data_IF_923883620918
#
_entry.id   IF_923883620918
#
_cell.length_a   1.000
_cell.length_b   1.000
_cell.length_c   1.000
_cell.angle_alpha   90.00
_cell.angle_beta   90.00
_cell.angle_gamma   90.00
#
_symmetry.space_group_name_H-M   'P 1'
#
loop_
_entity.id
_entity.type
_entity.pdbx_description
1 polymer ?
#
# COMPACT_ATOMS: atom_id res chain seq x y z
N UNK A 1 -4.62 12.12 15.48
CA UNK A 1 -4.55 10.83 15.35
C UNK A 1 -6.42 10.00 14.71
N UNK A 2 -5.79 9.21 13.52
CA UNK A 2 -6.91 8.29 13.28
C UNK A 2 -6.75 7.05 13.87
N UNK A 3 -6.43 6.60 14.57
CA UNK A 3 -6.00 4.79 15.51
C UNK A 3 -6.43 5.32 17.20
N UNK A 4 -7.00 4.32 17.66
CA UNK A 4 -7.39 4.22 19.27
C UNK A 4 -6.49 3.19 19.85
N UNK A 5 -6.13 3.25 21.09
CA UNK A 5 -5.64 2.42 21.69
C UNK A 5 -6.00 1.10 21.65
N UNK A 6 -4.61 0.13 21.54
CA UNK A 6 -4.89 -1.55 21.21
C UNK A 6 -5.21 -1.85 19.99
N UNK A 7 -5.41 -1.25 19.11
CA UNK A 7 -6.07 -1.76 17.30
C UNK A 7 -5.07 -2.26 16.86
N UNK A 8 -5.43 -3.24 15.98
CA UNK A 8 -4.71 -3.75 14.97
C UNK A 8 -4.82 -3.22 13.71
N UNK A 9 -3.55 -2.73 13.09
CA UNK A 9 -3.65 -1.95 11.36
C UNK A 9 -2.74 -3.28 11.03
N UNK A 10 -3.48 -4.12 9.80
CA UNK A 10 -3.50 -5.05 8.68
C UNK A 10 -2.92 -4.14 7.66
N UNK A 11 -1.82 -4.63 6.84
CA UNK A 11 -1.28 -3.85 5.91
C UNK A 11 -1.04 -5.63 5.17
N UNK A 12 -2.18 -5.43 3.89
CA UNK A 12 -2.12 -6.40 2.83
C UNK A 12 -1.20 -5.60 1.34
N UNK A 13 -0.92 -6.62 0.67
CA UNK A 13 -0.41 -6.43 -0.72
C UNK A 13 0.94 -7.39 -1.13
N UNK A 14 1.58 -6.87 -2.31
CA UNK A 14 2.38 -7.19 -3.51
C UNK A 14 4.04 -7.21 -2.23
N UNK A 15 4.75 -7.74 -3.31
CA UNK A 15 6.33 -7.69 -2.88
C UNK A 15 6.72 -5.83 -1.98
N UNK A 16 6.10 -4.82 -2.77
CA UNK A 16 6.41 -3.67 -1.99
C UNK A 16 6.17 -3.61 -0.43
N UNK A 17 4.96 -4.41 -0.42
CA UNK A 17 4.32 -4.85 0.88
C UNK A 17 5.02 -5.64 2.10
N UNK A 18 5.11 -6.57 1.30
CA UNK A 18 5.97 -7.76 1.68
C UNK A 18 7.90 -7.27 2.45
N UNK A 19 8.16 -6.74 1.71
CA UNK A 19 9.46 -5.91 1.85
C UNK A 19 10.60 -7.14 2.54
N UNK A 20 10.24 -8.09 2.28
CA UNK A 20 11.27 -9.19 3.18
C UNK A 20 10.83 -9.33 4.46
N UNK A 21 9.71 -9.44 4.67
CA UNK A 21 9.28 -9.51 6.07
C UNK A 21 9.00 -10.74 6.90
N UNK A 22 9.85 -11.90 5.84
CA UNK A 22 9.29 -13.40 6.22
C UNK A 22 11.14 -13.92 7.00
N UNK A 23 12.30 -13.13 5.75
CA UNK A 23 13.48 -13.73 6.21
C UNK A 23 14.45 -12.52 6.21
N UNK A 24 14.36 -11.12 5.71
CA UNK A 24 15.13 -10.61 5.51
C UNK A 24 15.11 -9.27 7.13
N UNK A 25 13.65 -8.79 7.24
CA UNK A 25 13.63 -7.97 8.13
C UNK A 25 11.90 -8.76 8.81
N UNK A 26 11.90 -9.47 9.83
CA UNK A 26 10.67 -10.33 10.28
C UNK A 26 10.36 -9.26 11.89
N UNK A 27 9.19 -9.11 11.38
CA UNK A 27 7.95 -9.48 10.56
C UNK A 27 7.15 -8.57 10.27
N UNK A 28 8.03 -7.39 10.14
CA UNK A 28 7.02 -6.15 9.19
C UNK A 28 7.81 -5.72 8.14
N UNK A 29 8.99 -6.08 7.86
CA UNK A 29 9.76 -5.83 6.33
C UNK A 29 10.51 -4.74 6.84
N UNK A 30 11.76 -4.54 5.81
CA UNK A 30 12.48 -3.25 5.85
C UNK A 30 11.96 -2.17 4.55
N UNK A 31 10.54 -2.32 4.37
CA UNK A 31 10.09 -0.84 3.71
C UNK A 31 9.14 -0.19 4.51
N UNK A 32 8.29 0.07 3.53
CA UNK A 32 7.58 1.35 4.20
C UNK A 32 6.42 0.92 5.47
N UNK A 33 5.99 -0.29 5.74
CA UNK A 33 5.11 -1.38 6.49
C UNK A 33 6.04 -0.85 8.14
N UNK A 34 6.93 -1.03 7.89
CA UNK A 34 8.09 -1.09 9.01
C UNK A 34 8.35 0.26 9.60
N UNK A 35 8.78 1.11 8.46
CA UNK A 35 8.86 2.71 8.63
C UNK A 35 7.93 3.17 9.32
N UNK A 36 6.30 3.36 8.75
CA UNK A 36 5.32 3.83 9.66
C UNK A 36 5.03 2.93 10.53
N UNK A 37 5.47 1.97 10.84
CA UNK A 37 4.99 1.06 12.65
C UNK A 37 5.89 1.72 13.25
N UNK A 38 7.41 1.89 13.08
CA UNK A 38 8.23 2.90 13.96
C UNK A 38 7.75 4.25 14.31
N UNK A 39 7.21 5.21 13.31
CA UNK A 39 6.70 5.95 13.45
C UNK A 39 5.53 6.18 14.54
N UNK A 40 4.85 5.35 14.43
CA UNK A 40 3.68 5.35 14.59
C UNK A 40 3.49 4.88 16.42
N UNK A 41 4.43 4.33 17.03
CA UNK A 41 5.38 3.62 17.98
C UNK A 41 6.00 4.04 18.67
N UNK A 42 6.67 5.19 18.00
CA UNK A 42 7.45 6.38 18.49
C UNK A 42 6.86 7.79 18.94
N UNK A 43 5.26 7.60 18.19
CA UNK A 43 4.55 8.61 18.88
C UNK A 43 3.69 8.70 19.33
N UNK A 44 3.62 7.45 20.07
CA UNK A 44 1.83 6.97 20.37
C UNK A 44 1.97 6.04 21.44
N UNK A 45 3.33 5.66 22.21
CA UNK A 45 3.92 4.59 22.67
C UNK A 45 2.88 4.13 23.75
N UNK A 46 1.76 5.28 24.06
CA UNK A 46 0.53 4.28 24.94
C UNK A 46 -0.65 3.75 23.93
N UNK A 47 -0.52 3.89 22.75
CA UNK A 47 -1.70 3.25 21.99
C UNK A 47 -1.32 1.69 21.73
N UNK A 48 -0.15 1.00 22.26
CA UNK A 48 -0.11 -0.16 21.90
C UNK A 48 -0.71 -0.69 20.90
N UNK A 49 -0.12 -0.28 19.60
CA UNK A 49 -1.18 -0.35 18.12
C UNK A 49 0.16 -1.78 17.88
N UNK A 50 -0.75 -2.67 17.74
CA UNK A 50 -0.66 -3.94 16.55
C UNK A 50 -0.32 -3.86 15.24
N UNK A 51 0.91 -3.58 14.69
CA UNK A 51 1.00 -3.86 13.10
C UNK A 51 1.35 -5.27 12.34
N UNK A 52 0.64 -5.45 11.26
CA UNK A 52 0.99 -6.93 10.79
C UNK A 52 0.66 -6.64 9.46
N UNK A 53 2.17 -6.96 8.92
CA UNK A 53 2.52 -7.33 7.65
C UNK A 53 2.25 -8.60 6.70
N UNK A 54 1.18 -8.55 5.82
CA UNK A 54 0.50 -9.58 4.92
C UNK A 54 0.76 -9.54 3.49
N UNK A 55 2.29 -8.85 3.40
CA UNK A 55 2.20 -8.77 2.04
C UNK A 55 2.75 -9.95 1.08
N UNK A 56 2.76 -10.27 0.44
CA UNK A 56 3.50 -11.61 -0.40
C UNK A 56 3.94 -10.90 -2.00
N UNK A 57 5.31 -11.31 -2.32
CA UNK A 57 5.56 -10.88 -3.50
C UNK A 57 5.25 -11.48 -4.54
N UNK A 58 4.46 -10.66 -6.02
CA UNK A 58 4.35 -10.83 -6.91
C UNK A 58 2.68 -11.33 -6.98
N UNK A 59 1.89 -10.68 -6.20
CA UNK A 59 0.30 -11.03 -6.14
C UNK A 59 -0.25 -9.62 -6.54
N UNK A 60 -1.04 -10.43 -7.60
CA UNK A 60 -1.82 -9.60 -8.33
C UNK A 60 -3.06 -9.33 -7.64
N UNK A 61 -4.12 -9.01 -7.81
CA UNK A 61 -5.88 -8.77 -7.49
C UNK A 61 -6.15 -10.19 -7.21
N UNK A 62 -5.72 -11.05 -7.71
CA UNK A 62 -6.69 -12.24 -8.02
C UNK A 62 -5.94 -13.46 -6.72
N UNK A 63 -4.46 -13.30 -6.72
CA UNK A 63 -3.38 -13.56 -5.72
C UNK A 63 -4.22 -13.32 -4.33
N UNK A 64 -4.28 -12.29 -4.20
CA UNK A 64 -4.76 -11.43 -2.88
C UNK A 64 -6.17 -11.93 -2.97
N UNK A 65 -7.07 -12.26 -3.70
CA UNK A 65 -8.68 -13.06 -3.38
C UNK A 65 -8.36 -14.08 -2.92
N UNK A 66 -7.38 -14.90 -3.46
CA UNK A 66 -7.74 -16.39 -2.93
C UNK A 66 -7.07 -16.74 -1.35
N UNK A 67 -6.23 -15.64 -1.10
CA UNK A 67 -6.12 -15.64 0.94
C UNK A 67 -6.45 -14.58 1.23
N UNK A 68 -7.74 -13.93 0.89
CA UNK A 68 -8.16 -12.85 1.39
C UNK A 68 -8.87 -13.37 3.02
N UNK A 69 -9.20 -14.65 2.68
CA UNK A 69 -10.26 -15.39 3.79
C UNK A 69 -9.22 -15.23 5.17
N UNK A 70 -8.06 -15.57 5.28
CA UNK A 70 -7.04 -15.27 5.73
C UNK A 70 -5.81 -14.86 6.52
N UNK A 71 -6.01 -14.27 5.27
CA UNK A 71 -5.02 -13.36 5.39
C UNK A 71 -5.18 -11.53 5.77
N UNK A 72 -6.58 -11.49 5.44
CA UNK A 72 -7.41 -10.14 5.73
C UNK A 72 -8.04 -10.02 6.90
N UNK A 73 -9.11 -11.12 6.41
CA UNK A 73 -10.05 -11.12 7.51
C UNK A 73 -9.87 -12.30 8.89
N UNK A 74 -9.49 -12.84 8.56
CA UNK A 74 -8.93 -14.24 9.79
C UNK A 74 -8.05 -13.39 10.78
N UNK A 75 -7.47 -12.25 10.41
CA UNK A 75 -6.59 -11.04 10.80
C UNK A 75 -7.09 -10.57 12.24
N UNK A 76 -8.57 -10.32 12.11
CA UNK A 76 -9.75 -9.43 12.58
C UNK A 76 -8.88 -8.21 12.83
N UNK A 77 -8.67 -6.95 11.68
CA UNK A 77 -8.25 -6.36 11.58
C UNK A 77 -9.41 -4.92 12.21
N UNK A 78 -8.88 -4.19 12.79
CA UNK A 78 -9.79 -2.88 12.88
C UNK A 78 -9.18 -1.57 11.88
N UNK A 79 -8.15 -2.16 11.37
CA UNK A 79 -7.22 -1.35 10.37
C UNK A 79 -6.84 -1.93 9.09
N UNK A 80 -7.41 -1.76 7.75
CA UNK A 80 -7.34 -2.63 6.66
C UNK A 80 -6.26 -1.69 5.66
N UNK A 81 -5.28 -1.94 5.52
CA UNK A 81 -4.47 -1.54 4.20
C UNK A 81 -4.40 -2.12 3.33
N UNK A 82 -5.02 -1.74 1.80
CA UNK A 82 -4.57 -2.33 1.09
C UNK A 82 -3.68 -1.57 -0.35
N UNK A 83 -2.74 -2.30 -0.57
CA UNK A 83 -1.89 -1.77 -2.15
C UNK A 83 -1.79 -3.06 -2.71
N UNK A 84 -2.30 -2.92 -3.94
CA UNK A 84 -2.12 -3.68 -4.76
C UNK A 84 -2.53 -3.11 -6.35
N UNK A 85 -2.13 -3.72 -7.48
CA UNK A 85 -2.31 -3.43 -8.81
C UNK A 85 -1.22 -3.10 -9.77
N UNK A 86 -0.03 -2.95 -9.13
CA UNK A 86 1.21 -3.42 -9.95
C UNK A 86 1.69 -4.45 -11.08
N UNK A 87 1.37 -5.55 -10.54
CA UNK A 87 1.69 -6.86 -10.94
C UNK A 87 0.54 -7.17 -11.73
N UNK A 88 -0.72 -6.54 -11.25
CA UNK A 88 -1.88 -6.62 -12.20
C UNK A 88 -1.66 -6.01 -13.55
N UNK A 89 -1.00 -4.48 -13.94
CA UNK A 89 -0.18 -3.59 -14.68
C UNK A 89 1.02 -5.01 -15.30
N UNK A 90 2.31 -4.55 -14.81
CA UNK A 90 3.30 -5.15 -14.95
C UNK A 90 3.59 -6.49 -15.88
N UNK A 91 2.02 -6.77 -15.68
CA UNK A 91 2.62 -8.70 -16.46
C UNK A 91 2.05 -8.31 -17.65
N UNK A 92 1.42 -7.35 -18.27
CA UNK A 92 0.70 -6.71 -19.70
C UNK A 92 2.38 -6.08 -20.14
N UNK A 93 3.45 -6.22 -19.21
CA UNK A 93 4.32 -5.34 -20.28
C UNK A 93 6.22 -6.35 -20.00
N UNK A 94 5.71 -7.49 -19.16
CA UNK A 94 6.86 -8.70 -19.17
C UNK A 94 6.24 -9.74 -19.69
N UNK A 95 6.94 -11.01 -19.47
CA UNK A 95 7.38 -12.01 -19.84
C UNK A 95 6.07 -12.66 -19.71
N UNK A 96 5.36 -12.71 -19.14
CA UNK A 96 3.99 -13.42 -18.29
C UNK A 96 2.77 -12.62 -18.49
N UNK A 97 1.82 -11.90 -19.84
CA UNK A 97 1.12 -11.30 -20.01
C UNK A 97 -0.30 -12.23 -19.78
N UNK A 98 -0.45 -13.26 -19.95
CA UNK A 98 -1.40 -14.10 -18.94
C UNK A 98 -1.73 -13.94 -17.90
N UNK A 99 -0.78 -13.15 -17.33
CA UNK A 99 -1.10 -13.03 -15.77
C UNK A 99 -1.50 -11.76 -15.59
N UNK A 100 -1.70 -10.67 -16.52
CA UNK A 100 -2.04 -9.39 -16.31
C UNK A 100 -3.49 -9.45 -16.44
N UNK A 101 -4.01 -8.60 -15.25
CA UNK A 101 -5.30 -8.50 -14.84
C UNK A 101 -5.95 -7.19 -15.34
N UNK A 102 -6.57 -7.99 -16.51
CA UNK A 102 -7.63 -6.26 -16.75
C UNK A 102 -8.40 -5.37 -15.83
N UNK A 103 -8.29 -3.86 -16.07
CA UNK A 103 -8.77 -2.99 -15.33
C UNK A 103 -9.94 -3.19 -14.67
N UNK A 104 -11.20 -3.71 -15.43
CA UNK A 104 -12.84 -3.89 -15.10
C UNK A 104 -12.42 -5.31 -14.16
N UNK A 105 -11.63 -6.09 -14.35
CA UNK A 105 -11.28 -7.04 -13.51
C UNK A 105 -10.74 -6.82 -11.88
N UNK A 106 -9.70 -6.18 -12.11
CA UNK A 106 -9.26 -5.27 -10.72
C UNK A 106 -10.21 -4.22 -9.98
N UNK A 107 -11.11 -3.63 -11.10
CA UNK A 107 -12.00 -3.21 -10.20
C UNK A 107 -12.76 -3.34 -9.65
N UNK A 108 -13.72 -4.51 -10.00
CA UNK A 108 -15.35 -5.60 -9.03
C UNK A 108 -13.99 -6.31 -8.12
N UNK A 109 -13.04 -6.97 -8.50
CA UNK A 109 -12.71 -8.08 -7.39
C UNK A 109 -11.88 -6.71 -6.47
N UNK A 110 -11.31 -5.82 -6.18
CA UNK A 110 -11.23 -5.45 -5.29
C UNK A 110 -12.02 -4.32 -4.49
N UNK A 111 -13.20 -4.29 -5.20
CA UNK A 111 -14.44 -3.26 -4.41
C UNK A 111 -15.11 -4.75 -3.46
N UNK A 112 -15.10 -6.06 -4.22
CA UNK A 112 -15.56 -7.29 -3.49
C UNK A 112 -14.66 -7.31 -2.03
N UNK A 113 -13.68 -7.35 -2.14
CA UNK A 113 -12.42 -7.83 -1.24
C UNK A 113 -12.65 -6.83 0.05
N UNK A 114 -12.99 -5.48 0.04
CA UNK A 114 -12.75 -4.41 0.65
C UNK A 114 -14.67 -4.82 1.17
N UNK A 115 -15.26 -4.79 0.43
CA UNK A 115 -17.02 -4.99 0.75
C UNK A 115 -16.92 -6.52 1.78
N UNK A 116 -16.35 -7.46 1.48
CA UNK A 116 -16.11 -8.71 2.38
C UNK A 116 -15.33 -8.21 3.50
N UNK A 117 -14.52 -7.23 3.55
CA UNK A 117 -13.68 -6.76 4.80
C UNK A 117 -14.49 -6.13 6.11
N UNK A 118 -14.91 -5.41 5.27
CA UNK A 118 -16.07 -4.18 6.16
C UNK A 118 -17.43 -5.18 6.87
N UNK A 119 -17.66 -5.87 6.26
CA UNK A 119 -19.65 -6.34 6.19
C UNK A 119 -18.88 -7.83 7.28
N UNK A 120 -17.67 -8.41 7.75
CA UNK A 120 -17.22 -9.19 8.20
C UNK A 120 -16.29 -8.98 9.54
N UNK A 121 -15.81 -7.30 9.26
CA UNK A 121 -14.61 -7.62 10.70
C UNK A 121 -15.31 -5.77 11.09
N UNK A 122 -16.02 -5.29 10.58
CA UNK A 122 -16.31 -3.90 10.57
C UNK A 122 -14.72 -3.00 10.73
N UNK A 123 -14.01 -3.50 9.90
CA UNK A 123 -12.92 -2.96 10.04
C UNK A 123 -12.33 -1.55 9.04
N UNK A 124 -12.09 -0.56 9.43
CA UNK A 124 -11.45 0.72 8.83
C UNK A 124 -10.93 0.54 7.51
N UNK A 125 -10.60 0.99 6.52
CA UNK A 125 -10.37 1.09 5.31
C UNK A 125 -9.03 2.13 5.08
N UNK A 126 -7.68 1.65 4.32
CA UNK A 126 -6.64 2.24 3.95
C UNK A 126 -6.45 1.74 2.49
N UNK A 127 -6.38 2.39 1.23
CA UNK A 127 -6.11 2.38 -0.21
C UNK A 127 -5.77 2.84 -0.36
N UNK A 128 -4.16 2.45 -0.82
CA UNK A 128 -2.96 3.28 -1.47
C UNK A 128 -2.80 2.41 -3.42
N UNK A 129 -2.64 3.48 -4.03
CA UNK A 129 -2.34 3.33 -4.88
C UNK A 129 -1.61 2.73 -5.31
N UNK A 130 -1.80 1.49 -6.77
CA UNK A 130 -0.58 1.28 -7.35
C UNK A 130 0.17 2.36 -8.00
N UNK A 131 1.49 2.21 -7.82
CA UNK A 131 2.47 3.15 -8.78
C UNK A 131 4.22 2.39 -9.35
N UNK A 132 3.96 3.74 -10.50
CA UNK A 132 5.29 3.40 -10.87
C UNK A 132 6.29 4.59 -11.04
N UNK A 133 7.66 4.00 -10.65
CA UNK A 133 8.64 5.46 -10.77
C UNK A 133 8.55 5.82 -12.30
N UNK A 134 8.30 6.61 -13.09
CA UNK A 134 7.94 6.68 -14.08
C UNK A 134 7.66 8.30 -14.52
N UNK A 135 8.17 9.55 -14.65
CA UNK A 135 7.59 10.82 -14.75
C UNK A 135 7.48 10.82 -16.12
N UNK A 136 7.45 10.00 -17.14
CA UNK A 136 6.87 10.51 -18.38
C UNK A 136 5.37 9.99 -18.57
N UNK A 137 4.76 10.05 -18.64
CA UNK A 137 3.30 10.20 -18.34
C UNK A 137 2.99 9.37 -19.61
N UNK A 138 3.67 9.87 -21.20
CA UNK A 138 3.32 9.04 -22.68
C UNK A 138 4.12 7.63 -22.44
N UNK A 139 4.97 7.03 -20.94
CA UNK A 139 5.30 5.43 -21.10
C UNK A 139 3.75 4.80 -21.22
N UNK A 140 3.92 4.19 -21.88
CA UNK A 140 2.57 2.78 -21.97
C UNK A 140 2.07 2.31 -20.71
N UNK A 141 3.12 2.01 -19.94
CA UNK A 141 3.22 1.39 -18.40
C UNK A 141 2.92 2.24 -17.51
N UNK A 142 3.60 3.96 -17.59
CA UNK A 142 2.96 4.61 -16.73
C UNK A 142 0.61 5.18 -16.92
N UNK A 143 1.12 5.26 -18.20
CA UNK A 143 -0.57 5.25 -18.59
C UNK A 143 -1.61 4.13 -18.07
N UNK A 144 -0.86 3.27 -18.19
CA UNK A 144 -1.90 1.95 -17.41
C UNK A 144 -2.21 2.42 -15.71
N UNK A 145 -0.58 2.57 -15.51
CA UNK A 145 -0.86 2.71 -13.69
C UNK A 145 -1.52 4.06 -13.39
N UNK A 146 -1.84 5.04 -14.57
CA UNK A 146 -2.41 6.20 -13.81
C UNK A 146 -3.87 6.03 -14.10
N UNK A 147 -4.54 4.95 -14.60
CA UNK A 147 -6.06 4.71 -15.22
C UNK A 147 -5.92 3.40 -13.58
N UNK A 148 -5.35 2.69 -13.14
CA UNK A 148 -5.46 1.90 -11.60
C UNK A 148 -5.65 3.10 -10.53
N UNK A 149 -4.82 3.72 -10.46
CA UNK A 149 -4.72 4.63 -9.61
C UNK A 149 -6.31 5.55 -9.65
N UNK A 150 -6.47 6.21 -10.59
CA UNK A 150 -8.08 6.56 -10.74
C UNK A 150 -8.79 5.56 -10.52
N UNK A 151 -9.53 4.21 -10.90
CA UNK A 151 -9.92 3.76 -10.11
C UNK A 151 -9.53 3.08 -8.43
N UNK A 152 -8.68 2.93 -8.10
CA UNK A 152 -8.43 3.09 -6.23
C UNK A 152 -8.80 4.14 -6.16
N UNK A 153 -8.41 5.54 -6.88
CA UNK A 153 -9.38 6.37 -5.69
C UNK A 153 -10.21 6.13 -5.74
N UNK A 154 -11.28 6.30 -6.14
CA UNK A 154 -12.49 6.07 -6.90
C UNK A 154 -13.08 4.98 -6.14
N UNK A 155 -12.68 4.06 -5.50
CA UNK A 155 -12.96 2.80 -4.58
C UNK A 155 -13.08 3.39 -3.22
N UNK A 156 -11.76 3.71 -3.16
CA UNK A 156 -11.75 5.01 -2.15
C UNK A 156 -12.15 5.18 -1.42
N UNK A 157 -13.13 6.38 -2.29
CA UNK A 157 -14.14 7.38 -2.01
C UNK A 157 -15.51 6.19 -1.44
N UNK A 158 -15.73 5.36 -2.51
CA UNK A 158 -16.92 4.36 -2.67
C UNK A 158 -17.37 3.84 -0.86
N UNK A 159 -16.15 3.50 -0.57
CA UNK A 159 -15.79 2.91 0.82
C UNK A 159 -15.51 3.99 1.82
N UNK A 160 -15.63 5.70 1.59
CA UNK A 160 -15.09 6.29 2.99
C UNK A 160 -13.46 6.33 3.36
N UNK A 161 -12.53 5.27 2.62
CA UNK A 161 -11.48 4.63 2.87
C UNK A 161 -10.53 5.95 3.08
N UNK A 162 -9.29 5.85 3.77
CA UNK A 162 -7.89 6.71 3.51
C UNK A 162 -7.77 6.24 2.60
N UNK A 163 -7.90 7.57 1.38
CA UNK A 163 -6.49 7.19 -0.02
C UNK A 163 -5.51 7.41 0.07
N UNK A 164 -4.14 6.58 -0.06
CA UNK A 164 -2.97 6.90 -0.19
C UNK A 164 -2.59 7.76 -1.70
N UNK A 165 -2.13 8.82 -1.85
CA UNK A 165 -2.12 9.05 -3.81
C UNK A 165 -0.52 8.61 -3.51
N UNK A 166 0.23 7.08 -3.30
CA UNK A 166 1.56 6.67 -3.41
C UNK A 166 2.05 7.36 -5.03
N UNK A 167 1.07 7.42 -6.08
CA UNK A 167 1.90 7.72 -7.61
C UNK A 167 2.22 9.70 -7.14
N UNK A 168 1.40 9.93 -6.52
CA UNK A 168 1.59 11.50 -6.60
C UNK A 168 3.11 11.79 -5.79
N UNK A 169 3.35 10.51 -4.63
CA UNK A 169 4.33 11.34 -4.01
C UNK A 169 5.85 10.95 -4.55
N UNK A 170 5.62 9.74 -5.70
CA UNK A 170 6.62 9.74 -6.89
C UNK A 170 6.80 10.64 -7.45
N UNK A 171 5.54 10.83 -7.96
CA UNK A 171 5.59 12.09 -8.87
C UNK A 171 5.87 13.30 -8.14
N UNK A 172 5.72 14.19 -7.37
CA UNK A 172 6.75 15.14 -6.47
C UNK A 172 8.16 14.99 -6.45
N UNK A 173 8.86 13.64 -5.97
CA UNK A 173 9.81 13.23 -5.57
C UNK A 173 10.86 13.52 -6.90
N UNK A 174 10.22 12.78 -8.45
CA UNK A 174 10.55 13.13 -9.39
C UNK A 174 10.84 14.43 -10.14
N UNK A 175 10.18 15.46 -9.22
CA UNK A 175 10.49 16.72 -10.26
C UNK A 175 11.82 17.58 -10.49
N UNK A 176 12.51 16.64 -9.21
CA UNK A 176 13.90 17.21 -9.04
C UNK A 176 14.91 16.25 -8.88
N UNK A 177 14.88 14.74 -9.46
CA UNK A 177 15.26 13.30 -9.33
C UNK A 177 14.94 12.77 -10.31
N UNK A 178 15.85 11.85 -10.36
CA UNK A 178 16.06 10.40 -11.24
C UNK A 178 15.03 9.14 -11.09
N UNK A 179 14.56 8.59 -11.87
CA UNK A 179 13.77 7.32 -11.27
C UNK A 179 15.19 6.14 -10.49
N UNK A 180 16.42 6.10 -11.54
CA UNK A 180 17.14 5.24 -10.78
C UNK A 180 17.82 5.77 -9.07
N UNK A 181 17.47 6.98 -8.61
CA UNK A 181 17.50 7.16 -6.90
C UNK A 181 16.48 6.92 -6.37
N UNK A 182 15.43 5.94 -6.78
CA UNK A 182 14.25 5.36 -5.98
C UNK A 182 13.98 3.60 -6.11
N UNK A 183 14.71 3.50 -7.12
CA UNK A 183 14.43 1.71 -7.68
C UNK A 183 15.39 1.47 -8.73
N UNK A 184 15.71 0.15 -9.05
CA UNK A 184 16.59 0.18 -9.93
C UNK A 184 15.83 -0.39 -11.28
N UNK A 185 14.47 -0.90 -10.92
CA UNK A 185 13.48 -1.44 -12.00
C UNK A 185 12.07 -0.45 -12.08
N UNK A 186 12.22 0.33 -11.57
CA UNK A 186 10.87 1.48 -11.48
C UNK A 186 9.49 0.99 -10.54
N UNK A 187 9.66 -0.16 -9.98
CA UNK A 187 8.80 -0.79 -9.13
C UNK A 187 8.83 -0.60 -7.93
N UNK A 188 10.17 -1.92 -7.44
CA UNK A 188 10.91 -2.49 -6.19
C UNK A 188 11.34 -0.96 -5.72
N UNK A 189 10.58 -0.41 -4.92
CA UNK A 189 11.98 1.07 -4.00
C UNK A 189 13.15 0.62 -3.26
N UNK A 190 14.34 0.63 -3.33
CA UNK A 190 15.04 0.94 -2.27
C UNK A 190 14.67 1.81 -1.13
N UNK A 191 15.41 1.91 -0.34
CA UNK A 191 15.07 2.08 1.15
C UNK A 191 14.69 4.12 1.14
N UNK A 192 15.72 4.39 0.37
CA UNK A 192 14.44 5.94 -0.04
C UNK A 192 13.42 6.30 -0.35
N UNK A 193 13.01 4.83 -1.40
CA UNK A 193 11.55 4.85 -1.80
C UNK A 193 10.58 4.34 -1.10
N UNK A 194 10.91 3.42 -0.22
CA UNK A 194 9.99 3.41 0.61
C UNK A 194 9.75 4.32 1.89
N UNK A 195 10.56 5.28 1.97
CA UNK A 195 10.44 6.42 3.06
C UNK A 195 9.56 7.55 2.05
N UNK A 196 9.27 7.62 0.59
CA UNK A 196 8.64 8.04 -0.04
C UNK A 196 7.49 7.50 0.58
N UNK A 197 6.87 6.43 0.13
CA UNK A 197 5.53 5.64 0.76
C UNK A 197 5.30 5.63 2.28
N UNK A 198 6.49 5.91 2.86
CA UNK A 198 5.85 6.15 4.47
C UNK A 198 5.56 6.94 4.56
N UNK A 199 6.13 8.44 4.38
CA UNK A 199 5.45 9.70 4.21
C UNK A 199 4.19 9.91 3.59
N UNK A 200 3.65 9.42 2.31
CA UNK A 200 2.55 9.62 2.02
C UNK A 200 1.69 8.83 2.85
N UNK A 201 1.78 7.92 3.49
CA UNK A 201 0.65 7.06 4.51
C UNK A 201 0.94 7.49 5.53
N UNK A 202 1.74 8.92 6.19
CA UNK A 202 1.75 9.49 7.39
C UNK A 202 0.76 10.70 7.22
N UNK A 203 1.18 11.39 5.91
CA UNK A 203 0.19 12.39 5.64
C UNK A 203 -0.68 12.14 5.43
N UNK A 204 -1.67 10.78 4.99
CA UNK A 204 -2.65 10.62 4.72
C UNK A 204 -3.28 10.35 5.86
N UNK A 205 -2.65 9.63 6.71
CA UNK A 205 -3.01 9.51 8.35
C UNK A 205 -3.58 10.69 9.14
N UNK A 206 -2.97 11.91 8.76
CA UNK A 206 -3.04 13.12 9.18
C UNK A 206 -1.95 13.10 10.86
N UNK A 207 -1.08 12.26 9.78
CA UNK A 207 0.50 12.11 11.35
C UNK A 207 0.85 13.28 11.26
N UNK A 208 1.67 13.89 12.31
CA UNK A 208 1.87 15.16 12.72
C UNK A 208 3.16 15.01 13.78
N UNK A 209 4.39 14.91 13.55
CA UNK A 209 5.65 14.86 14.56
C UNK A 209 5.67 16.30 15.30
N UNK A 210 4.78 15.83 16.79
CA UNK A 210 4.28 16.87 17.55
C UNK A 210 6.01 17.26 17.86
N UNK A 211 6.84 18.28 17.63
CA UNK A 211 7.78 18.97 18.72
C UNK A 211 7.28 18.83 19.72
N UNK A 212 8.02 18.12 20.77
CA UNK A 212 8.06 17.83 22.41
C UNK A 212 7.47 19.06 22.71
N UNK A 213 6.23 18.87 22.92
CA UNK A 213 5.93 19.17 24.66
C UNK A 213 5.53 17.99 25.63
N UNK A 214 6.65 17.74 26.33
CA UNK A 214 6.42 16.92 27.32
C UNK A 214 6.61 17.61 28.42
N UNK A 215 5.58 17.60 29.38
CA UNK A 215 5.24 18.32 30.52
C UNK A 215 6.61 18.27 31.28
#
# INVERSE_FOLDING_TARGET
>A
MRFEPNQRIVFIGDSITDAGRRDVAPPLGGGYVGIVAGFLAAQYPEHRLAVVNRGIGGDTVRELAARWDTDAIGTAPDWLSVMIGINDIWHNFGSQPARAVPLAEYATTLRTLLRQAVDRTGCRLIVAEPYIIEPDRADPQRAATDRYCLVAREIAAEFGAVNVRTQDAFDEVLRSTAPADWADDRIHPNRPGHAVIAQAFLRALNFTLSAGQRP
#
